data_IF_151074955713
#
_entry.id   IF_151074955713
#
_cell.length_a   1.000
_cell.length_b   1.000
_cell.length_c   1.000
_cell.angle_alpha   90.00
_cell.angle_beta   90.00
_cell.angle_gamma   90.00
#
_symmetry.space_group_name_H-M   'P 1'
#
loop_
_entity.id
_entity.type
_entity.pdbx_description
1 polymer ?
#
# COMPACT_ATOMS: atom_id res chain seq x y z
N UNK A 1 25.77 -8.58 -20.07
CA UNK A 1 25.15 -9.45 -19.82
C UNK A 1 24.10 -8.15 -18.71
N UNK A 2 22.68 -8.43 -19.07
CA UNK A 2 22.02 -7.58 -17.85
C UNK A 2 20.71 -8.45 -17.29
N UNK A 3 20.67 -7.73 -16.22
CA UNK A 3 19.44 -8.40 -15.46
C UNK A 3 18.91 -7.54 -13.78
N UNK A 4 18.09 -7.37 -13.50
CA UNK A 4 16.86 -6.48 -12.70
C UNK A 4 18.07 -7.42 -11.13
N UNK A 5 17.98 -6.64 -10.14
CA UNK A 5 19.19 -7.04 -9.03
C UNK A 5 17.27 -6.67 -7.89
N UNK A 6 16.04 -6.42 -8.27
CA UNK A 6 15.44 -5.89 -7.29
C UNK A 6 14.39 -5.23 -7.66
N UNK A 7 13.30 -4.81 -6.96
CA UNK A 7 12.23 -3.79 -7.12
C UNK A 7 13.00 -2.60 -6.39
N UNK A 8 12.61 -1.00 -7.14
CA UNK A 8 13.04 -0.18 -6.45
C UNK A 8 11.67 0.76 -5.91
N UNK A 9 10.96 0.51 -6.37
CA UNK A 9 9.49 1.10 -5.91
C UNK A 9 8.20 0.49 -6.84
N UNK A 10 7.09 0.55 -6.29
CA UNK A 10 5.54 0.90 -7.28
C UNK A 10 5.10 1.83 -7.34
N UNK A 11 4.71 1.99 -8.29
CA UNK A 11 4.04 3.18 -8.79
C UNK A 11 2.61 2.96 -9.04
N UNK A 12 1.59 3.61 -7.64
CA UNK A 12 0.43 4.00 -7.89
C UNK A 12 -0.54 4.88 -8.14
N UNK A 13 -1.34 4.59 -8.74
CA UNK A 13 -3.16 5.50 -9.03
C UNK A 13 -3.75 5.57 -8.16
N UNK A 14 -4.02 6.89 -7.99
CA UNK A 14 -4.97 6.65 -6.56
C UNK A 14 -6.34 8.18 -7.26
N UNK A 15 -7.19 8.11 -6.93
CA UNK A 15 -8.05 9.25 -6.88
C UNK A 15 -7.78 10.53 -5.98
N UNK A 16 -7.37 10.21 -4.58
CA UNK A 16 -7.84 11.28 -3.56
C UNK A 16 -6.37 10.94 -2.83
N UNK A 17 -5.49 12.10 -3.58
CA UNK A 17 -4.14 11.90 -2.70
C UNK A 17 -4.18 11.73 -1.08
N UNK A 18 -4.59 12.78 -0.81
CA UNK A 18 -4.72 12.75 0.80
C UNK A 18 -4.85 11.82 1.80
N UNK A 19 -6.59 11.47 0.72
CA UNK A 19 -6.92 9.93 1.78
C UNK A 19 -5.93 8.74 1.65
N UNK A 20 -5.12 8.95 0.18
CA UNK A 20 -4.38 7.81 0.01
C UNK A 20 -3.20 7.93 1.35
N UNK A 21 -2.19 9.12 1.53
CA UNK A 21 -1.51 9.40 2.09
C UNK A 21 -1.88 9.23 3.79
N UNK A 22 -3.35 9.71 4.22
CA UNK A 22 -3.19 9.26 5.57
C UNK A 22 -3.60 7.63 5.56
N UNK A 23 -4.19 6.91 4.48
CA UNK A 23 -4.25 5.24 4.47
C UNK A 23 -2.09 4.72 5.39
N UNK A 24 -1.72 5.03 3.89
CA UNK A 24 -0.24 4.56 4.48
C UNK A 24 0.65 5.25 5.50
N UNK A 25 0.36 6.73 6.31
CA UNK A 25 0.90 6.82 7.38
C UNK A 25 0.00 6.40 8.51
N UNK A 26 -1.54 5.84 8.59
CA UNK A 26 -2.22 4.63 9.37
C UNK A 26 -1.38 3.56 9.55
N UNK A 27 -0.80 3.34 8.72
CA UNK A 27 0.16 1.79 8.13
C UNK A 27 1.08 2.08 9.53
N UNK A 28 1.90 3.17 9.33
CA UNK A 28 3.09 3.22 9.86
C UNK A 28 4.40 3.92 8.65
N UNK A 29 3.96 4.10 7.63
CA UNK A 29 4.66 4.70 6.72
C UNK A 29 5.29 5.88 6.66
N UNK A 30 6.00 6.27 6.12
CA UNK A 30 6.07 7.81 6.28
C UNK A 30 6.30 8.51 4.86
N UNK A 31 5.66 9.59 4.52
CA UNK A 31 5.50 10.23 3.86
C UNK A 31 6.59 11.11 3.29
N UNK A 32 7.21 10.81 2.93
CA UNK A 32 8.95 11.28 2.33
C UNK A 32 9.12 13.15 1.63
N UNK A 33 8.01 13.08 0.67
CA UNK A 33 7.74 14.15 -0.59
C UNK A 33 6.36 14.32 -0.92
N UNK A 34 5.95 15.03 -1.36
CA UNK A 34 4.59 15.61 -2.00
C UNK A 34 5.12 16.65 -3.08
N UNK A 35 4.30 16.74 -4.20
CA UNK A 35 4.36 17.49 -5.12
C UNK A 35 2.83 18.30 -5.42
N UNK A 36 2.23 19.54 -6.01
CA UNK A 36 1.49 19.92 -6.40
C UNK A 36 1.30 19.68 -7.86
N UNK A 37 0.10 20.00 -8.19
CA UNK A 37 -0.37 19.17 -9.57
C UNK A 37 1.00 20.11 -10.72
N UNK A 38 1.17 19.09 -11.63
CA UNK A 38 1.97 19.53 -12.73
C UNK A 38 1.01 20.39 -13.80
N UNK A 39 1.78 20.45 -14.63
CA UNK A 39 0.94 21.01 -15.95
C UNK A 39 -0.12 20.25 -16.85
N UNK A 40 -0.10 18.72 -16.40
CA UNK A 40 -0.84 17.98 -16.81
C UNK A 40 -2.26 17.21 -15.39
N UNK A 41 -2.09 18.14 -14.46
CA UNK A 41 -2.56 18.39 -13.48
C UNK A 41 -2.26 16.92 -12.09
N UNK A 42 -1.30 16.43 -13.02
CA UNK A 42 -0.81 15.18 -12.18
C UNK A 42 0.41 15.57 -10.78
N UNK A 43 -0.33 15.19 -9.81
CA UNK A 43 -0.07 15.35 -8.07
C UNK A 43 0.39 14.27 -7.79
N UNK A 44 1.68 14.22 -7.21
CA UNK A 44 2.48 12.94 -6.49
C UNK A 44 3.05 12.84 -5.56
N UNK A 45 3.36 12.28 -4.88
CA UNK A 45 3.68 11.80 -3.19
C UNK A 45 4.82 10.52 -3.69
N UNK A 46 5.65 10.29 -2.20
CA UNK A 46 6.64 9.54 -2.41
C UNK A 46 6.15 8.92 -0.83
N UNK A 47 6.46 7.50 -0.76
CA UNK A 47 6.43 6.97 0.45
C UNK A 47 7.39 6.34 0.84
N UNK A 48 8.03 5.93 2.07
CA UNK A 48 8.91 5.00 2.16
C UNK A 48 8.45 3.90 3.13
N UNK A 49 8.94 2.54 2.47
CA UNK A 49 8.86 1.40 2.72
C UNK A 49 9.89 0.38 3.34
N UNK A 50 10.26 0.87 4.58
CA UNK A 50 11.43 0.26 4.53
C UNK A 50 12.42 0.92 3.19
N UNK A 51 13.52 -0.09 2.82
CA UNK A 51 14.46 0.17 1.56
C UNK A 51 13.33 0.80 0.59
N UNK A 52 12.58 0.46 0.28
CA UNK A 52 12.09 0.85 -1.24
C UNK A 52 11.27 2.51 -0.87
N UNK A 53 10.32 2.38 -1.88
CA UNK A 53 9.34 3.00 -1.86
C UNK A 53 7.84 3.05 -2.83
N UNK A 54 7.12 3.88 -1.91
CA UNK A 54 5.76 3.92 -3.11
C UNK A 54 5.53 5.25 -3.73
N UNK A 55 5.45 5.43 -5.02
CA UNK A 55 5.21 6.48 -5.60
C UNK A 55 3.97 6.34 -6.06
N UNK A 56 3.12 7.57 -5.44
CA UNK A 56 1.48 7.62 -5.39
C UNK A 56 1.34 8.65 -6.69
N UNK A 57 0.47 8.69 -7.85
CA UNK A 57 0.05 9.46 -8.89
C UNK A 57 -1.26 9.94 -8.35
N UNK A 58 -2.03 10.83 -8.74
CA UNK A 58 -3.67 11.39 -8.33
C UNK A 58 -3.87 12.29 -9.57
N UNK A 59 -4.55 12.25 -10.40
CA UNK A 59 -5.27 13.04 -11.29
C UNK A 59 -6.26 13.03 -11.47
N UNK A 60 -7.35 14.25 -11.72
CA UNK A 60 -9.18 14.45 -11.95
C UNK A 60 -9.78 13.32 -12.30
N UNK A 61 -9.14 12.62 -13.69
CA UNK A 61 -9.18 11.48 -14.35
C UNK A 61 -9.23 10.14 -13.99
N UNK A 62 -8.49 9.72 -12.75
CA UNK A 62 -8.69 8.56 -12.41
C UNK A 62 -9.41 7.91 -11.62
N UNK A 63 -10.19 6.54 -11.80
CA UNK A 63 -10.72 6.33 -11.28
C UNK A 63 -10.39 4.61 -10.30
N UNK A 64 -11.26 4.33 -9.03
CA UNK A 64 -10.71 3.17 -8.48
C UNK A 64 -10.33 1.99 -9.43
N UNK A 65 -9.96 1.11 -8.45
CA UNK A 65 -9.35 0.18 -9.17
C UNK A 65 -10.64 -0.87 -9.57
N UNK A 66 -10.27 -1.38 -10.63
CA UNK A 66 -11.16 -2.16 -11.76
C UNK A 66 -11.99 -3.77 -10.68
N UNK A 67 -12.38 -4.73 -11.92
CA UNK A 67 -12.79 -5.88 -10.46
C UNK A 67 -12.11 -6.82 -10.73
N UNK A 68 -12.20 -7.27 -9.73
CA UNK A 68 -11.11 -8.56 -9.46
C UNK A 68 -10.76 -9.49 -10.80
N UNK A 69 -11.78 -9.61 -11.39
CA UNK A 69 -11.53 -10.57 -12.57
C UNK A 69 -10.04 -9.50 -13.56
N UNK A 70 -10.20 -8.66 -13.31
CA UNK A 70 -9.07 -7.73 -14.97
C UNK A 70 -7.90 -8.16 -14.51
N UNK A 71 -7.33 -7.70 -15.78
CA UNK A 71 -5.48 -8.18 -15.59
C UNK A 71 -5.10 -7.03 -15.00
N UNK A 72 -3.94 -7.50 -14.24
CA UNK A 72 -2.99 -6.53 -13.20
C UNK A 72 -2.08 -7.05 -12.13
N UNK A 73 -1.87 -6.19 -11.69
CA UNK A 73 -1.13 -6.76 -10.52
C UNK A 73 -2.37 -7.23 -9.55
N UNK A 74 -2.43 -8.19 -9.01
CA UNK A 74 -3.30 -8.35 -7.65
C UNK A 74 -2.69 -7.66 -6.56
N UNK A 75 -1.70 -7.99 -5.96
CA UNK A 75 -1.66 -7.26 -4.69
C UNK A 75 -0.19 -6.70 -4.45
N UNK A 76 -0.06 -6.34 -3.97
CA UNK A 76 1.61 -5.74 -3.29
C UNK A 76 1.80 -5.98 -1.51
N UNK A 77 2.76 -6.27 -1.19
CA UNK A 77 2.81 -6.56 0.04
C UNK A 77 3.92 -5.92 0.76
N UNK A 78 3.45 -5.48 1.98
CA UNK A 78 4.41 -4.93 3.18
C UNK A 78 5.31 -5.70 4.18
N UNK A 79 6.07 -5.20 4.33
CA UNK A 79 5.97 -6.31 5.99
C UNK A 79 6.66 -5.47 7.07
N UNK A 80 5.30 -5.40 7.69
CA UNK A 80 5.03 -4.91 9.04
C UNK A 80 6.18 -5.82 10.03
N UNK A 81 6.18 -4.79 11.33
CA UNK A 81 6.69 -5.07 12.41
C UNK A 81 5.78 -4.58 13.38
N UNK A 82 5.37 -5.66 14.39
CA UNK A 82 4.80 -5.46 15.66
C UNK A 82 5.31 -6.76 16.50
N UNK A 83 4.65 -6.66 17.43
CA UNK A 83 4.65 -7.80 18.65
C UNK A 83 4.19 -8.75 18.63
N UNK A 84 2.74 -9.23 17.66
CA UNK A 84 2.37 -10.02 17.43
C UNK A 84 1.46 -9.61 16.27
N UNK A 85 0.51 -11.12 15.86
CA UNK A 85 -0.23 -11.00 14.73
C UNK A 85 -1.75 -10.13 15.19
N UNK A 86 -2.06 -10.31 16.69
CA UNK A 86 -3.23 -9.70 17.51
C UNK A 86 -2.86 -8.63 17.65
N UNK A 87 -1.57 -8.18 17.91
CA UNK A 87 -1.58 -6.40 17.72
C UNK A 87 -1.47 -6.19 16.43
N UNK A 88 -0.87 -6.20 15.45
CA UNK A 88 -1.07 -5.54 14.03
C UNK A 88 -3.04 -5.71 13.87
N UNK A 89 -3.20 -6.59 14.10
CA UNK A 89 -4.78 -6.67 14.06
C UNK A 89 -5.48 -5.55 14.57
N UNK A 90 -5.62 -5.60 15.69
CA UNK A 90 -6.10 -4.51 16.58
C UNK A 90 -5.18 -2.84 16.14
N UNK A 91 -4.23 -2.88 15.83
CA UNK A 91 -3.62 -1.95 15.57
C UNK A 91 -4.63 -0.99 14.39
N UNK A 92 -4.55 -2.09 13.55
CA UNK A 92 -5.67 -2.11 12.03
C UNK A 92 -7.56 -1.63 12.41
N UNK A 93 -7.56 -2.35 13.34
CA UNK A 93 -9.28 -2.06 14.14
C UNK A 93 -8.92 -0.39 14.69
N UNK A 94 -8.11 0.18 15.25
CA UNK A 94 -8.20 1.71 15.78
C UNK A 94 -7.84 2.28 14.49
N UNK A 95 -7.06 2.04 13.44
CA UNK A 95 -7.11 2.81 12.45
C UNK A 95 -8.11 2.76 11.63
N UNK A 96 -9.26 2.18 12.07
CA UNK A 96 -10.29 1.94 11.04
C UNK A 96 -10.32 1.79 9.63
N UNK A 97 -9.02 0.75 9.49
CA UNK A 97 -8.85 -0.12 8.40
C UNK A 97 -9.43 -1.29 8.37
N UNK A 98 -10.44 -1.90 7.61
CA UNK A 98 -10.55 -3.30 7.05
C UNK A 98 -9.72 -4.59 6.68
N UNK A 99 -9.99 -5.21 7.64
CA UNK A 99 -9.27 -6.65 7.28
C UNK A 99 -9.87 -7.48 6.25
N UNK A 100 -10.07 -7.85 5.20
CA UNK A 100 -10.98 -8.59 4.09
C UNK A 100 -10.11 -9.83 4.10
N UNK A 101 -9.29 -10.33 4.40
CA UNK A 101 -8.91 -11.96 4.44
C UNK A 101 -7.53 -12.01 5.55
N UNK A 102 -7.83 -12.82 6.43
CA UNK A 102 -6.75 -13.52 6.98
C UNK A 102 -7.19 -13.44 9.09
N UNK A 103 -6.11 -13.09 9.84
CA UNK A 103 -4.78 -13.75 9.48
C UNK A 103 -4.43 -15.17 8.81
N UNK A 104 -3.69 -15.29 7.89
CA UNK A 104 -3.52 -16.90 7.27
C UNK A 104 -2.31 -16.69 7.10
N UNK A 105 -1.98 -18.18 7.16
CA UNK A 105 -0.55 -18.28 7.80
C UNK A 105 0.27 -18.75 6.43
N UNK A 106 1.57 -18.17 6.10
CA UNK A 106 2.62 -18.16 5.53
C UNK A 106 3.47 -18.95 5.87
N UNK A 107 4.74 -19.33 4.83
CA UNK A 107 5.65 -20.18 5.47
C UNK A 107 6.60 -19.79 6.31
N UNK A 108 6.72 -18.36 6.46
CA UNK A 108 7.73 -17.61 7.13
C UNK A 108 7.10 -16.65 7.87
N UNK A 109 5.60 -16.78 8.64
CA UNK A 109 5.13 -15.73 9.58
C UNK A 109 3.57 -15.57 9.15
N UNK A 110 2.90 -15.15 9.51
CA UNK A 110 1.51 -14.72 8.88
C UNK A 110 1.13 -13.10 8.38
N UNK A 111 0.06 -13.84 7.73
CA UNK A 111 -0.41 -12.31 6.81
C UNK A 111 -1.97 -11.93 6.88
N UNK A 112 -2.22 -10.89 6.65
CA UNK A 112 -3.03 -10.05 6.39
C UNK A 112 -3.65 -9.15 5.63
N UNK A 113 -4.62 -9.30 4.90
CA UNK A 113 -5.12 -8.13 3.80
C UNK A 113 -6.02 -7.29 4.21
N UNK A 114 -5.80 -6.52 3.42
CA UNK A 114 -6.51 -5.21 3.50
C UNK A 114 -6.68 -4.31 2.35
N UNK A 115 -7.68 -3.50 1.83
CA UNK A 115 -8.11 -2.84 0.87
C UNK A 115 -7.31 -0.96 1.20
N UNK A 116 -6.92 -0.65 0.33
CA UNK A 116 -6.68 1.07 0.71
C UNK A 116 -7.48 1.72 -0.64
N UNK A 117 -7.86 3.01 0.00
CA UNK A 117 -9.27 3.54 -0.32
C UNK A 117 -9.90 3.35 -1.38
N UNK A 118 -8.85 3.54 -2.94
CA UNK A 118 -9.23 2.80 -3.78
C UNK A 118 -9.26 0.98 -4.67
N UNK A 119 -9.33 0.56 -3.17
CA UNK A 119 -9.55 -0.65 -4.13
C UNK A 119 -8.50 -1.82 -4.19
N UNK A 120 -7.14 -0.80 -4.18
CA UNK A 120 -6.08 -1.84 -4.22
C UNK A 120 -5.52 -2.49 -2.88
N UNK A 121 -5.16 -3.79 -3.57
CA UNK A 121 -5.38 -4.99 -2.51
C UNK A 121 -3.79 -4.86 -1.96
N UNK A 122 -3.23 -4.91 -0.82
CA UNK A 122 -2.45 -4.74 0.17
C UNK A 122 -2.46 -5.99 1.14
N UNK A 123 -1.62 -6.78 1.06
CA UNK A 123 -0.94 -8.09 1.69
C UNK A 123 0.13 -7.11 3.00
N UNK A 124 -0.36 -7.78 4.41
CA UNK A 124 0.39 -7.04 5.58
C UNK A 124 1.32 -8.18 6.15
N UNK A 125 1.90 -8.65 5.83
CA UNK A 125 3.61 -9.42 6.33
C UNK A 125 3.93 -9.40 7.77
N UNK A 126 3.77 -10.33 8.87
CA UNK A 126 4.26 -10.68 9.98
C UNK A 126 5.38 -11.64 10.01
N UNK A 127 6.76 -11.68 9.83
CA UNK A 127 7.59 -12.79 9.69
C UNK A 127 7.88 -13.07 11.26
N UNK A 128 7.54 -14.70 10.87
CA UNK A 128 7.76 -15.54 12.68
C UNK A 128 9.49 -15.10 12.66
#
# INVERSE_FOLDING_TARGET
MARPTGLDHVGLKVTDMDRSLRFYQALGLTVLRTSEPNAEGLRSAVVQAGSQELNLFARADFVPAGPESAVGVDHFCLVMEATSIDDLVAHLRQARIDIVKGPVERRDGRSVFVHEPDGVRVELRLPS
#
